data_IF_040560394993
#
_entry.id   IF_040560394993
#
_cell.length_a   1.000
_cell.length_b   1.000
_cell.length_c   1.000
_cell.angle_alpha   90.00
_cell.angle_beta   90.00
_cell.angle_gamma   90.00
#
_symmetry.space_group_name_H-M   'P 1'
#
loop_
_entity.id
_entity.type
_entity.pdbx_description
1 polymer ?
#
# COMPACT_ATOMS: atom_id res chain seq x y z
N UNK A 1 3.23 17.18 -7.11
CA UNK A 1 1.48 16.49 -7.43
C UNK A 1 0.54 17.45 -6.37
N UNK A 2 -0.61 17.98 -6.49
CA UNK A 2 -1.37 18.46 -5.71
C UNK A 2 -1.82 17.23 -5.08
N UNK A 3 -2.92 17.70 -3.72
CA UNK A 3 -3.17 16.66 -2.68
C UNK A 3 -4.34 15.85 -3.24
N UNK A 4 -5.47 16.45 -4.52
CA UNK A 4 -6.35 15.49 -4.37
C UNK A 4 -5.97 14.58 -5.76
N UNK A 5 -4.60 14.83 -6.18
CA UNK A 5 -4.62 13.97 -7.30
C UNK A 5 -3.55 12.36 -6.55
N UNK A 6 -3.19 13.04 -5.42
CA UNK A 6 -2.38 11.90 -4.66
C UNK A 6 -3.16 11.01 -3.60
N UNK A 7 -4.33 11.68 -3.30
CA UNK A 7 -5.67 11.00 -2.96
C UNK A 7 -6.32 10.02 -3.90
N UNK A 8 -6.28 10.87 -5.08
CA UNK A 8 -7.06 9.53 -5.78
C UNK A 8 -5.63 8.37 -6.59
N UNK A 9 -4.90 8.75 -6.55
CA UNK A 9 -3.93 7.58 -6.47
C UNK A 9 -3.94 6.79 -5.36
N UNK A 10 -3.95 7.20 -4.24
CA UNK A 10 -4.11 6.06 -3.03
C UNK A 10 -5.44 5.44 -2.72
N UNK A 11 -6.67 5.93 -3.19
CA UNK A 11 -7.82 5.28 -3.48
C UNK A 11 -7.80 4.04 -4.29
N UNK A 12 -7.11 4.50 -5.78
CA UNK A 12 -7.08 3.58 -6.84
C UNK A 12 -6.25 2.53 -5.94
N UNK A 13 -4.59 3.06 -5.35
CA UNK A 13 -3.99 1.67 -4.90
C UNK A 13 -4.87 1.12 -3.78
N UNK A 14 -5.24 0.79 -3.17
CA UNK A 14 -5.67 0.54 -1.87
C UNK A 14 -7.24 -0.48 -2.59
N UNK A 15 -8.02 -0.30 -3.62
CA UNK A 15 -8.80 -0.40 -3.94
C UNK A 15 -8.42 -1.98 -5.43
N UNK A 16 -7.56 -1.56 -5.75
CA UNK A 16 -6.17 -2.52 -6.40
C UNK A 16 -6.13 -3.55 -5.45
N UNK A 17 -5.43 -3.24 -4.28
CA UNK A 17 -4.88 -4.41 -3.27
C UNK A 17 -6.34 -5.55 -2.52
N UNK A 18 -7.28 -4.17 -2.78
CA UNK A 18 -8.24 -5.52 -2.29
C UNK A 18 -8.80 -6.49 -3.50
N UNK A 19 -8.76 -5.94 -4.54
CA UNK A 19 -8.99 -6.68 -5.65
C UNK A 19 -7.84 -7.66 -6.26
N UNK A 20 -6.62 -7.75 -5.26
CA UNK A 20 -5.09 -8.15 -5.91
C UNK A 20 -5.10 -7.98 -7.28
N UNK A 21 -4.86 -6.56 -7.64
CA UNK A 21 -4.70 -6.62 -9.10
C UNK A 21 -3.42 -5.75 -8.86
N UNK A 22 -2.35 -6.56 -9.19
CA UNK A 22 -0.77 -5.92 -8.08
C UNK A 22 -0.53 -5.66 -9.31
N UNK A 23 -0.58 -5.66 -11.00
CA UNK A 23 -0.12 -4.54 -11.54
C UNK A 23 -0.62 -3.41 -11.55
N UNK A 24 -1.62 -3.21 -11.31
CA UNK A 24 -2.23 -1.69 -10.53
C UNK A 24 -2.20 -1.14 -9.18
N UNK A 25 -2.26 -1.82 -8.14
CA UNK A 25 -1.56 -1.74 -7.01
C UNK A 25 -0.23 -1.22 -6.95
N UNK A 26 0.54 -1.34 -7.88
CA UNK A 26 1.79 -0.97 -8.07
C UNK A 26 2.55 0.26 -8.60
N UNK A 27 1.50 0.46 -9.54
CA UNK A 27 1.71 1.84 -10.41
C UNK A 27 2.10 3.21 -9.40
N UNK A 28 1.53 2.83 -7.84
CA UNK A 28 1.91 4.55 -6.95
C UNK A 28 3.41 4.63 -6.86
N UNK A 29 3.95 3.14 -7.11
CA UNK A 29 5.32 3.24 -6.32
C UNK A 29 6.80 3.73 -7.59
N UNK A 30 7.76 4.53 -7.26
CA UNK A 30 8.63 5.07 -8.09
C UNK A 30 9.48 3.60 -8.51
N UNK A 31 10.31 3.83 -9.56
CA UNK A 31 11.22 2.17 -9.53
C UNK A 31 12.02 2.33 -8.56
N UNK A 32 12.19 3.18 -8.00
CA UNK A 32 13.88 2.85 -6.59
C UNK A 32 12.78 2.99 -5.34
N UNK A 33 11.17 2.76 -5.30
CA UNK A 33 10.57 3.02 -4.18
C UNK A 33 11.27 1.97 -3.03
N UNK A 34 10.96 2.54 -1.83
CA UNK A 34 11.69 1.18 -0.67
C UNK A 34 10.14 1.26 0.67
N UNK A 35 10.31 0.12 0.50
CA UNK A 35 8.86 -0.43 1.84
C UNK A 35 9.72 -0.86 2.60
N UNK A 36 9.31 -0.35 3.97
CA UNK A 36 9.71 -0.82 5.62
C UNK A 36 8.95 -1.29 6.20
N UNK A 37 8.75 -2.69 6.54
CA UNK A 37 8.27 -3.08 7.85
C UNK A 37 8.70 -3.10 9.15
N UNK A 38 8.42 -1.84 9.83
CA UNK A 38 9.15 -1.61 11.33
C UNK A 38 9.42 -2.57 12.32
N UNK A 39 7.72 -3.83 12.00
CA UNK A 39 7.90 -4.34 13.27
C UNK A 39 9.05 -5.57 13.07
N UNK A 40 9.20 -6.07 11.76
CA UNK A 40 9.95 -7.52 11.59
C UNK A 40 11.78 -6.38 10.71
N UNK A 41 11.50 -4.94 10.68
CA UNK A 41 12.79 -4.92 10.24
C UNK A 41 13.32 -5.01 9.03
N UNK A 42 12.21 -5.83 8.19
CA UNK A 42 12.35 -6.13 6.78
C UNK A 42 12.26 -4.90 6.06
N UNK A 43 13.32 -4.67 4.55
CA UNK A 43 12.75 -3.39 3.75
C UNK A 43 13.16 -4.51 2.20
N UNK A 44 12.24 -3.84 1.62
CA UNK A 44 12.41 -4.45 0.19
C UNK A 44 12.53 -3.01 -0.89
N UNK A 45 13.28 -3.29 -1.72
CA UNK A 45 13.68 -2.19 -2.19
C UNK A 45 13.67 -2.73 -3.79
N UNK A 46 12.95 -1.18 -4.30
CA UNK A 46 12.40 -1.66 -5.92
C UNK A 46 11.27 -2.23 -6.22
N UNK A 47 10.43 -1.14 -6.75
CA UNK A 47 8.76 -1.55 -7.02
C UNK A 47 8.81 -3.04 -7.58
N UNK A 48 9.90 -3.22 -8.54
CA UNK A 48 9.43 -4.91 -8.96
C UNK A 48 9.22 -5.93 -8.03
N UNK A 49 10.32 -5.85 -7.14
CA UNK A 49 10.95 -6.77 -5.67
C UNK A 49 9.68 -6.43 -5.14
N UNK A 50 8.53 -5.04 -4.34
CA UNK A 50 7.56 -5.12 -3.53
C UNK A 50 6.36 -5.62 -4.13
N UNK A 51 6.20 -5.74 -5.58
CA UNK A 51 5.19 -6.30 -6.30
C UNK A 51 5.67 -7.92 -6.46
N UNK A 52 6.43 -8.20 -6.59
CA UNK A 52 6.96 -9.95 -6.63
C UNK A 52 7.03 -10.18 -5.50
N UNK A 53 7.22 -9.61 -3.78
CA UNK A 53 6.78 -10.17 -2.58
C UNK A 53 4.81 -9.84 -2.19
N UNK A 54 4.58 -9.26 -2.86
CA UNK A 54 2.88 -9.27 -2.52
C UNK A 54 2.50 -10.54 -3.55
N UNK A 55 2.62 -10.98 -4.81
CA UNK A 55 2.38 -11.96 -5.59
C UNK A 55 2.62 -13.43 -5.56
N UNK A 56 3.81 -13.65 -4.38
CA UNK A 56 4.23 -14.66 -4.03
C UNK A 56 3.14 -15.06 -2.84
N UNK A 57 2.41 -14.31 -2.10
CA UNK A 57 1.98 -14.15 -0.59
C UNK A 57 0.64 -15.67 -1.03
N UNK A 58 0.32 -16.88 -0.38
CA UNK A 58 -0.64 -17.82 -0.51
C UNK A 58 -1.80 -17.47 0.32
N UNK A 59 -1.95 -16.70 1.10
CA UNK A 59 -3.34 -15.98 1.94
C UNK A 59 -3.88 -15.20 0.84
N UNK A 60 -5.39 -15.14 0.89
CA UNK A 60 -6.12 -14.61 0.52
C UNK A 60 -6.24 -12.82 1.75
N UNK A 61 -5.95 -12.06 0.78
CA UNK A 61 -6.21 -10.61 1.80
C UNK A 61 -7.27 -9.39 1.58
N UNK A 62 -8.08 -8.88 2.13
CA UNK A 62 -8.78 -8.09 1.91
C UNK A 62 -8.30 -6.55 2.68
N UNK A 63 -8.21 -5.94 1.88
CA UNK A 63 -8.13 -4.21 2.43
C UNK A 63 -9.64 -3.53 2.65
N UNK A 64 -9.75 -2.81 3.79
CA UNK A 64 -11.14 -1.76 3.93
C UNK A 64 -10.40 -0.66 4.51
N UNK A 65 -10.38 0.55 3.79
CA UNK A 65 -10.10 1.52 4.26
C UNK A 65 -10.65 2.58 5.20
N UNK A 66 -10.08 2.60 6.12
CA UNK A 66 -11.24 3.52 6.96
C UNK A 66 -11.04 4.98 6.87
N UNK A 67 -9.79 5.92 6.82
CA UNK A 67 -8.92 7.07 6.21
C UNK A 67 -7.60 6.87 5.48
N UNK A 68 -7.70 8.09 4.45
CA UNK A 68 -6.90 8.88 4.35
C UNK A 68 -6.74 10.20 4.74
N UNK A 69 -5.20 10.52 5.22
CA UNK A 69 -5.07 11.57 5.48
C UNK A 69 -3.71 12.38 5.23
N UNK A 70 -3.32 13.67 5.02
CA UNK A 70 -2.09 14.06 4.68
C UNK A 70 -2.22 15.14 3.61
N UNK A 71 -1.21 15.42 3.37
CA UNK A 71 -1.09 16.72 2.35
C UNK A 71 0.64 16.88 2.19
N UNK A 72 0.47 17.53 0.90
CA UNK A 72 2.22 17.32 0.06
C UNK A 72 2.36 16.28 0.16
N UNK A 73 3.87 15.81 0.33
CA UNK A 73 4.26 14.75 0.05
C UNK A 73 4.65 13.88 0.69
N UNK A 74 3.68 13.15 2.66
CA UNK A 74 3.43 12.80 3.22
C UNK A 74 2.04 12.12 3.56
N UNK A 75 1.34 10.34 3.32
CA UNK A 75 0.48 10.40 3.18
C UNK A 75 0.01 9.16 4.25
N UNK A 76 -0.73 9.29 5.47
CA UNK A 76 -1.11 8.00 6.09
C UNK A 76 -2.65 7.67 5.54
N UNK A 77 -3.10 5.87 5.72
CA UNK A 77 -3.87 5.51 5.10
C UNK A 77 -4.20 4.35 6.47
N UNK A 78 -5.27 4.77 7.16
CA UNK A 78 -5.38 3.38 8.33
C UNK A 78 -6.72 2.62 7.40
N UNK A 79 -6.26 1.45 7.62
CA UNK A 79 -6.90 0.41 7.17
C UNK A 79 -7.39 -0.95 7.85
N UNK A 80 -8.13 -1.98 7.12
CA UNK A 80 -7.90 -3.13 7.85
C UNK A 80 -7.88 -3.84 7.17
N UNK A 81 -6.78 -4.93 7.91
CA UNK A 81 -6.26 -6.04 6.67
C UNK A 81 -7.04 -7.09 7.21
N UNK A 82 -7.95 -7.71 6.44
CA UNK A 82 -8.39 -9.30 6.49
C UNK A 82 -7.27 -10.24 5.53
N UNK A 83 -6.86 -11.43 6.43
CA UNK A 83 -5.89 -12.19 6.56
C UNK A 83 -6.74 -13.35 6.62
N UNK A 84 -7.38 -14.57 5.74
CA UNK A 84 -7.76 -15.18 5.68
C UNK A 84 -9.18 -15.38 6.58
N UNK A 85 -9.76 -14.02 6.54
CA UNK A 85 -10.64 -13.96 7.52
C UNK A 85 -10.37 -13.15 8.92
N UNK A 86 -9.11 -13.39 9.39
CA UNK A 86 -8.79 -12.40 10.55
C UNK A 86 -8.62 -11.21 9.91
N UNK A 87 -9.16 -10.17 10.90
CA UNK A 87 -8.78 -8.81 10.61
C UNK A 87 -7.32 -8.09 11.69
N UNK A 88 -7.01 -7.41 10.94
CA UNK A 88 -5.62 -6.68 11.94
C UNK A 88 -5.97 -5.14 11.37
N UNK A 89 -5.95 -4.20 12.32
CA UNK A 89 -5.81 -2.51 12.06
C UNK A 89 -4.28 -2.67 11.84
N UNK A 90 -4.13 -1.94 10.68
CA UNK A 90 -2.99 -1.26 9.78
C UNK A 90 -2.86 0.01 9.60
N UNK A 91 -1.81 0.92 9.62
CA UNK A 91 -1.64 1.55 9.45
C UNK A 91 -0.27 1.44 8.09
N UNK A 92 -0.59 2.44 6.74
CA UNK A 92 0.36 2.63 6.07
C UNK A 92 1.02 4.24 5.82
N UNK A 93 2.36 3.98 5.62
CA UNK A 93 2.73 6.08 5.58
C UNK A 93 3.56 5.45 4.43
N UNK A 94 3.27 6.84 3.50
CA UNK A 94 3.58 7.07 1.99
C UNK A 94 4.33 8.15 1.88
N UNK A 95 5.75 8.70 1.71
CA UNK A 95 6.36 9.69 1.27
C UNK A 95 6.17 9.73 -0.16
N UNK A 96 5.88 10.40 -0.71
CA UNK A 96 6.00 11.22 -2.48
C UNK A 96 6.73 12.24 -2.67
N UNK A 97 7.85 12.19 -3.68
CA UNK A 97 8.92 12.68 -4.19
C UNK A 97 9.03 12.87 -5.35
#
# INVERSE_FOLDING_TARGET
MDDRTVRAALERHWAASDASDFKVEHEIYREDAVLDYPQSGERIRGRRNIQESRTVQPSKKHFTVRRIIGGGDLWVTEFILTYDGVPSYSVSIMEFR
#
